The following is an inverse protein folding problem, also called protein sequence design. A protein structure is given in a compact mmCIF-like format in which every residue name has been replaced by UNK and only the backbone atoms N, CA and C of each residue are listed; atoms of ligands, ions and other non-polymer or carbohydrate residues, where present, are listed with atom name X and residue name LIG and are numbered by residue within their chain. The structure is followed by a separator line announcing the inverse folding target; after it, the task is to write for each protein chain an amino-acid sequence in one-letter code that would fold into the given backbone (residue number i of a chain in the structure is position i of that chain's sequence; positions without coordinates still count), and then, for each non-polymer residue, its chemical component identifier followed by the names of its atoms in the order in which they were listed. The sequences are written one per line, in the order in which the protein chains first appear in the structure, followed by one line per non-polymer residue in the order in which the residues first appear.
data_IF_232958656820
#
_entry.id   IF_232958656820
#
_cell.length_a   1.000
_cell.length_b   1.000
_cell.length_c   1.000
_cell.angle_alpha   90.00
_cell.angle_beta   90.00
_cell.angle_gamma   90.00
#
_symmetry.space_group_name_H-M   'P 1'
#
loop_
_entity.id
_entity.type
_entity.pdbx_description
1 polymer ?
#
# COMPACT_ATOMS: atom_id res chain seq x y z
N UNK A 1 -5.24 29.98 10.61
CA UNK A 1 -5.31 28.36 11.37
C UNK A 1 -4.58 27.53 10.25
N UNK A 2 -3.17 26.95 10.67
CA UNK A 2 -2.44 26.40 9.64
C UNK A 2 -2.81 24.89 10.05
N UNK A 3 -3.34 24.08 8.82
CA UNK A 3 -3.19 22.97 8.60
C UNK A 3 -1.80 22.60 8.17
N UNK A 4 -1.05 22.00 8.30
CA UNK A 4 0.15 21.50 7.91
C UNK A 4 -0.22 20.50 6.99
N UNK A 5 0.16 20.51 5.28
CA UNK A 5 0.18 19.75 4.63
C UNK A 5 1.63 18.89 4.92
N UNK A 6 1.38 17.76 5.38
CA UNK A 6 2.52 17.05 5.55
C UNK A 6 3.20 16.97 3.68
N UNK A 7 4.36 17.94 4.01
CA UNK A 7 5.09 17.75 2.78
C UNK A 7 5.74 16.83 3.13
N UNK A 8 5.51 16.06 2.18
CA UNK A 8 6.36 15.07 1.40
C UNK A 8 7.80 15.10 1.49
N UNK A 9 8.51 15.05 3.00
CA UNK A 9 10.26 14.85 2.85
C UNK A 9 10.37 14.60 1.56
N UNK A 10 10.92 14.84 0.54
CA UNK A 10 11.06 14.14 -0.84
C UNK A 10 11.73 12.97 -0.80
N UNK A 11 10.75 12.09 -1.23
CA UNK A 11 10.98 10.91 -1.58
C UNK A 11 11.79 10.99 -3.00
N UNK A 12 13.22 11.03 -2.54
CA UNK A 12 14.05 10.55 -3.88
C UNK A 12 13.01 10.61 -5.41
N UNK A 13 12.85 11.47 -6.20
CA UNK A 13 11.99 11.06 -7.51
C UNK A 13 12.72 9.30 -8.16
N UNK A 14 13.78 9.64 -8.14
CA UNK A 14 14.56 8.01 -8.37
C UNK A 14 14.46 6.92 -7.36
N UNK A 15 14.16 7.20 -5.98
CA UNK A 15 13.62 6.27 -5.27
C UNK A 15 13.12 5.04 -5.71
N UNK A 16 12.95 3.79 -5.51
CA UNK A 16 12.19 3.21 -6.06
C UNK A 16 10.83 3.11 -5.54
N UNK A 17 9.39 3.05 -6.15
CA UNK A 17 8.18 2.87 -5.44
C UNK A 17 8.01 1.71 -4.42
N UNK A 18 7.64 2.21 -3.17
CA UNK A 18 7.66 1.03 -1.58
C UNK A 18 6.62 -0.07 -1.83
N UNK A 19 7.28 -1.11 -1.63
CA UNK A 19 6.42 -2.29 -2.14
C UNK A 19 5.32 -2.00 -1.47
N UNK A 20 3.94 -2.94 -2.05
CA UNK A 20 3.03 -3.02 -1.53
C UNK A 20 2.33 -4.74 -0.38
N UNK A 21 2.38 -3.65 0.47
CA UNK A 21 1.67 -5.22 1.18
C UNK A 21 0.45 -5.91 0.59
N UNK A 22 0.66 -7.18 1.58
CA UNK A 22 -0.65 -7.99 1.44
C UNK A 22 -1.98 -7.33 1.18
N UNK A 23 -2.10 -6.72 2.34
CA UNK A 23 -3.41 -5.49 2.55
C UNK A 23 -3.57 -4.56 1.73
N UNK A 24 -2.32 -3.68 1.46
CA UNK A 24 -2.84 -3.09 0.18
C UNK A 24 -3.07 -3.48 -1.43
N UNK A 25 -2.12 -4.86 -1.99
CA UNK A 25 -2.85 -5.21 -2.58
C UNK A 25 -4.15 -5.87 -2.59
N UNK A 26 -4.56 -5.96 -1.58
CA UNK A 26 -5.82 -7.05 -1.29
C UNK A 26 -6.80 -5.47 -1.09
N UNK A 27 -6.66 -4.64 -0.78
CA UNK A 27 -7.29 -2.99 -0.67
C UNK A 27 -7.63 -2.68 -2.03
N UNK A 28 -6.75 -2.38 -2.99
CA UNK A 28 -6.72 -1.99 -3.94
C UNK A 28 -7.79 -2.48 -5.45
N UNK A 29 -7.68 -3.63 -5.22
CA UNK A 29 -8.70 -4.65 -5.58
C UNK A 29 -10.11 -4.38 -4.89
N UNK A 30 -10.32 -4.59 -4.12
CA UNK A 30 -11.41 -4.37 -2.78
C UNK A 30 -11.92 -3.13 -2.73
N UNK A 31 -11.03 -2.27 -2.83
CA UNK A 31 -11.69 -0.25 -2.86
C UNK A 31 -12.68 -0.64 -3.77
N UNK A 32 -12.10 -0.56 -5.03
CA UNK A 32 -13.86 -0.49 -5.85
C UNK A 32 -14.80 -0.85 -5.67
N UNK A 33 -14.68 -2.14 -4.99
CA UNK A 33 -16.29 -2.81 -3.84
C UNK A 33 -16.49 -2.46 -3.03
N UNK A 34 -15.41 -1.65 -2.15
CA UNK A 34 -15.94 -0.62 -0.68
C UNK A 34 -15.97 0.36 -1.16
N UNK A 35 -15.76 1.02 -2.34
CA UNK A 35 -15.91 2.61 -2.05
C UNK A 35 -17.70 2.74 -2.62
N UNK A 36 -18.25 2.94 -2.07
CA UNK A 36 -20.27 3.24 -2.09
C UNK A 36 -20.08 4.56 -2.27
N UNK A 37 -21.06 5.63 -2.97
CA UNK A 37 -20.91 6.51 -3.01
C UNK A 37 -21.41 7.44 -2.00
N UNK A 38 -20.65 8.34 -1.53
CA UNK A 38 -21.04 8.79 -0.33
C UNK A 38 -19.98 8.75 0.77
N UNK A 39 -19.04 7.54 1.23
CA UNK A 39 -18.38 6.97 1.73
C UNK A 39 -17.04 7.78 1.61
N UNK A 40 -16.31 8.12 2.83
CA UNK A 40 -15.16 8.74 2.69
C UNK A 40 -14.09 7.83 2.94
N UNK A 41 -12.99 7.83 2.19
CA UNK A 41 -11.70 7.41 2.20
C UNK A 41 -11.15 6.54 3.62
N UNK A 42 -11.40 7.27 4.79
CA UNK A 42 -11.39 7.07 5.91
C UNK A 42 -11.96 5.59 6.30
N UNK A 43 -13.45 5.81 5.82
CA UNK A 43 -15.00 4.68 6.58
C UNK A 43 -14.05 3.20 5.81
N UNK A 44 -13.43 3.50 4.27
CA UNK A 44 -13.64 2.16 3.18
C UNK A 44 -12.32 1.80 3.74
N UNK A 45 -10.40 2.70 4.29
CA UNK A 45 -9.86 2.09 5.07
C UNK A 45 -10.38 1.33 6.38
N UNK A 46 -11.29 1.58 7.04
CA UNK A 46 -11.60 1.03 8.30
C UNK A 46 -12.23 -0.41 8.03
N UNK A 47 -13.35 -0.12 6.67
CA UNK A 47 -14.18 -1.33 6.26
C UNK A 47 -13.59 -2.48 6.09
N UNK A 48 -11.82 -1.84 5.26
CA UNK A 48 -10.90 -2.97 4.58
C UNK A 48 -10.54 -3.92 5.64
N UNK A 49 -9.86 -2.45 6.85
CA UNK A 49 -9.39 -3.50 7.56
C UNK A 49 -9.63 -4.47 9.02
N UNK A 50 -11.11 -4.11 9.04
CA UNK A 50 -11.80 -5.31 9.34
C UNK A 50 -12.13 -6.68 8.31
N UNK A 51 -12.29 -6.57 7.14
CA UNK A 51 -12.73 -7.47 6.67
C UNK A 51 -11.07 -8.54 6.16
N UNK A 52 -10.16 -7.46 6.27
CA UNK A 52 -8.93 -8.18 6.25
C UNK A 52 -8.59 -8.87 7.29
N UNK A 53 -8.76 -8.32 8.57
CA UNK A 53 -8.47 -9.32 9.87
C UNK A 53 -9.96 -10.33 9.66
N UNK A 54 -10.63 -10.80 9.00
CA UNK A 54 -11.83 -11.73 9.18
C UNK A 54 -11.34 -12.30 7.77
N UNK A 55 -10.58 -12.35 6.74
CA UNK A 55 -9.96 -13.21 6.11
C UNK A 55 -8.74 -14.08 6.25
N UNK A 56 -9.13 -15.54 6.48
CA UNK A 56 -8.20 -16.64 6.93
C UNK A 56 -7.14 -17.00 5.61
N UNK A 57 -7.97 -16.60 4.31
CA UNK A 57 -7.11 -17.07 3.27
C UNK A 57 -6.52 -15.92 2.82
N UNK A 58 -5.23 -15.31 2.88
CA UNK A 58 -4.03 -14.11 2.63
C UNK A 58 -2.71 -14.68 2.09
N UNK A 59 -2.99 -16.06 1.86
CA UNK A 59 -1.49 -16.75 1.26
C UNK A 59 -1.49 -16.00 0.26
N UNK A 60 -2.44 -16.41 -0.91
CA UNK A 60 -2.35 -15.51 -2.24
C UNK A 60 -2.01 -14.16 -2.32
N UNK A 61 -2.67 -12.93 -1.18
CA UNK A 61 -1.92 -11.69 -1.23
C UNK A 61 -0.49 -11.71 -0.70
N UNK A 62 -0.57 -12.92 0.21
CA UNK A 62 0.92 -12.52 0.48
C UNK A 62 2.28 -13.13 0.10
N UNK A 63 1.65 -14.24 -1.29
CA UNK A 63 2.29 -14.57 -2.03
C UNK A 63 2.51 -13.20 -2.70
N UNK A 64 1.54 -12.53 -3.45
CA UNK A 64 2.09 -11.23 -4.28
C UNK A 64 2.55 -10.36 -3.26
N UNK A 65 2.73 -10.21 -2.03
CA UNK A 65 3.31 -9.27 -1.64
C UNK A 65 4.43 -9.37 -1.25
N UNK A 66 5.40 -10.57 -0.84
CA UNK A 66 6.48 -11.13 -1.23
C UNK A 66 7.19 -10.87 -2.88
N UNK A 67 6.75 -11.68 -3.77
CA UNK A 67 6.75 -10.97 -5.08
C UNK A 67 6.99 -9.46 -5.23
N UNK A 68 6.53 -8.38 -4.75
CA UNK A 68 6.35 -7.60 -5.24
C UNK A 68 7.56 -6.83 -3.99
N UNK A 69 7.41 -7.04 -2.70
CA UNK A 69 8.93 -6.89 -1.84
C UNK A 69 10.13 -7.27 -2.35
N UNK A 70 10.24 -8.42 -3.45
CA UNK A 70 11.33 -9.14 -3.53
C UNK A 70 11.95 -7.59 -4.79
N UNK A 71 10.48 -7.36 -5.65
CA UNK A 71 10.81 -6.24 -6.67
C UNK A 71 11.19 -4.72 -6.13
N UNK A 72 10.64 -4.63 -5.04
CA UNK A 72 11.43 -3.31 -4.50
C UNK A 72 12.67 -3.86 -4.15
N UNK A 73 12.87 -4.79 -3.05
CA UNK A 73 14.31 -4.97 -2.38
C UNK A 73 15.40 -4.75 -3.38
N UNK A 74 15.15 -5.68 -4.59
CA UNK A 74 16.02 -4.86 -5.93
C UNK A 74 16.16 -4.01 -6.35
N UNK A 75 15.05 -3.40 -6.72
CA UNK A 75 15.18 -1.55 -7.28
C UNK A 75 15.89 -1.29 -5.60
N UNK A 76 15.58 -1.54 -4.50
CA UNK A 76 16.50 -0.46 -3.58
C UNK A 76 17.56 -0.74 -3.54
N UNK A 77 17.98 -2.07 -3.85
CA UNK A 77 19.67 -1.92 -3.61
C UNK A 77 19.91 -1.75 -5.13
N UNK A 78 19.67 -1.51 -6.09
CA UNK A 78 20.43 -0.77 -7.16
C UNK A 78 20.34 0.91 -7.16
N UNK A 79 19.09 1.45 -6.09
CA UNK A 79 18.89 3.07 -6.24
C UNK A 79 20.01 2.79 -5.07
N UNK A 80 20.45 2.45 -4.09
CA UNK A 80 20.86 2.40 -2.91
C UNK A 80 22.46 2.48 -3.71
N UNK A 81 23.34 1.43 -4.74
CA UNK A 81 24.17 1.62 -5.14
C UNK A 81 24.10 2.47 -5.85
N UNK A 82 23.64 3.61 -6.39
CA UNK A 82 23.52 4.81 -7.11
C UNK A 82 23.58 5.94 -6.48
N UNK A 83 23.07 5.97 -5.40
CA UNK A 83 23.43 6.68 -4.21
C UNK A 83 24.64 7.35 -3.71
#
# INVERSE_FOLDING_TARGET
MAKGGVTKRGKDPNAPKRAMSAFFLWMQENRQRLKKPGMSVSDVAKAAGVEWGKLSDKSEWEKKAEDDKKRYEKAMAEYKKGQ
#
